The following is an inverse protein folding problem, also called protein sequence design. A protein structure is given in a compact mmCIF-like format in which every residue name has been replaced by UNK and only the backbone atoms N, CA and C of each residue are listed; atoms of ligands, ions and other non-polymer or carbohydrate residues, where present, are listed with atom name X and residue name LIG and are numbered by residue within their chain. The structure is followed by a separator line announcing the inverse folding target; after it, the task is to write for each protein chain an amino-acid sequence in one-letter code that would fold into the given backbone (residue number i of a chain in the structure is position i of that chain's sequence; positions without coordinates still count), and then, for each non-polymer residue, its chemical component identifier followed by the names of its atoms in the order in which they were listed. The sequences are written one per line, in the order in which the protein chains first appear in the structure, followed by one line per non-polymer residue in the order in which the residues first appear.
data_IF_185396527259
#
_entry.id   IF_185396527259
#
_cell.length_a   1.000
_cell.length_b   1.000
_cell.length_c   1.000
_cell.angle_alpha   90.00
_cell.angle_beta   90.00
_cell.angle_gamma   90.00
#
_symmetry.space_group_name_H-M   'P 1'
#
loop_
_entity.id
_entity.type
_entity.pdbx_description
1 polymer ?
#
# COMPACT_ATOMS: atom_id res chain seq x y z
N UNK A 1 -1.45 4.34 9.84
CA UNK A 1 -2.59 2.74 10.36
C UNK A 1 -2.14 1.50 9.53
N UNK A 2 -0.61 0.79 10.08
CA UNK A 2 0.61 0.15 9.37
C UNK A 2 -0.40 -1.10 8.28
N UNK A 3 -1.74 -1.75 8.71
CA UNK A 3 -2.55 -2.43 8.29
C UNK A 3 -2.70 -2.16 7.20
N UNK A 4 -3.24 -0.65 6.82
CA UNK A 4 -3.32 -0.46 5.17
C UNK A 4 -2.51 -0.03 4.56
N UNK A 5 -1.19 0.41 4.99
CA UNK A 5 -0.19 0.34 4.63
C UNK A 5 0.32 -0.85 4.05
N UNK A 6 0.46 -2.14 5.11
CA UNK A 6 0.36 -3.01 4.60
C UNK A 6 -0.28 -3.67 3.28
N UNK A 7 -1.47 -3.35 3.02
CA UNK A 7 -2.77 -3.54 1.76
C UNK A 7 -2.18 -2.78 0.69
N UNK A 8 -1.28 -1.38 0.59
CA UNK A 8 -1.38 -0.40 0.14
C UNK A 8 -0.17 -1.28 -0.99
N UNK A 9 1.06 -1.60 -0.25
CA UNK A 9 2.12 -2.06 -0.41
C UNK A 9 1.95 -3.04 -1.64
N UNK A 10 1.17 -4.02 -0.94
CA UNK A 10 0.77 -5.29 -1.74
C UNK A 10 0.19 -5.24 -2.81
N UNK A 11 -0.83 -4.41 -3.05
CA UNK A 11 -1.73 -3.70 -4.01
C UNK A 11 -0.83 -3.02 -5.04
N UNK A 12 -0.20 -2.38 -4.53
CA UNK A 12 1.10 -1.45 -5.86
C UNK A 12 2.00 -2.50 -6.39
N UNK A 13 2.16 -3.67 -5.50
CA UNK A 13 3.28 -4.35 -6.17
C UNK A 13 2.65 -5.54 -7.05
N UNK A 14 1.98 -5.38 -7.15
CA UNK A 14 0.57 -6.41 -8.32
C UNK A 14 0.38 -5.47 -9.08
N UNK A 15 -0.19 -4.05 -8.88
CA UNK A 15 -0.31 -3.26 -10.12
C UNK A 15 0.80 -3.26 -11.07
N UNK A 16 1.93 -3.05 -10.49
CA UNK A 16 3.13 -2.62 -11.07
C UNK A 16 3.82 -3.91 -11.73
N UNK A 17 3.72 -5.22 -11.23
CA UNK A 17 4.09 -6.35 -11.54
C UNK A 17 5.61 -6.23 -11.25
N UNK A 18 5.70 -5.70 -10.01
CA UNK A 18 7.10 -5.78 -9.26
C UNK A 18 6.98 -5.88 -7.58
N UNK A 19 7.51 -6.84 -7.19
CA UNK A 19 7.81 -6.70 -5.65
C UNK A 19 8.85 -5.42 -4.85
N UNK A 20 9.25 -4.70 -5.81
CA UNK A 20 10.07 -3.58 -5.50
C UNK A 20 9.04 -2.17 -5.41
N UNK A 21 9.53 -1.63 -4.66
CA UNK A 21 8.71 -0.06 -4.44
C UNK A 21 9.62 0.34 -4.13
N UNK A 22 9.85 1.79 -4.43
CA UNK A 22 10.97 3.29 -3.61
C UNK A 22 9.63 3.87 -2.49
N UNK A 23 10.55 4.08 -1.22
CA UNK A 23 9.76 4.82 -0.72
C UNK A 23 9.21 6.36 -1.23
N UNK A 24 10.14 7.12 -1.75
CA UNK A 24 9.46 8.15 -2.15
C UNK A 24 8.11 8.08 -3.00
N UNK A 25 8.07 6.71 -3.96
CA UNK A 25 6.90 6.26 -4.96
C UNK A 25 5.89 5.92 -3.63
N UNK A 26 5.80 5.76 -2.98
CA UNK A 26 4.86 5.15 -1.60
C UNK A 26 4.69 6.52 -0.79
N UNK A 27 5.27 7.50 -0.77
CA UNK A 27 4.88 9.19 -0.06
C UNK A 27 4.01 9.59 -1.05
N UNK A 28 4.68 9.30 -2.32
CA UNK A 28 3.74 10.33 -3.25
C UNK A 28 2.25 9.57 -3.58
N UNK A 29 2.31 8.34 -3.44
CA UNK A 29 0.64 7.82 -3.11
C UNK A 29 0.25 8.32 -1.85
N UNK A 30 0.91 7.77 -1.22
CA UNK A 30 -0.07 8.48 0.33
C UNK A 30 -0.15 9.62 0.16
N UNK A 31 0.69 10.49 -0.07
CA UNK A 31 0.30 12.24 0.79
C UNK A 31 0.25 12.81 -0.42
N UNK A 32 0.58 12.62 -2.06
CA UNK A 32 -0.05 13.35 -3.22
C UNK A 32 -1.60 12.25 -3.88
N UNK A 33 -1.61 10.99 -3.71
CA UNK A 33 -2.58 11.11 -4.63
C UNK A 33 -3.62 10.85 -3.84
N UNK A 34 -3.50 9.74 -2.44
CA UNK A 34 -4.56 9.37 -1.28
C UNK A 34 -4.93 10.47 -0.51
N UNK A 35 -4.59 10.94 -0.47
CA UNK A 35 -4.57 12.77 0.86
C UNK A 35 -5.52 13.37 0.07
N UNK A 36 -4.48 13.69 -1.33
CA UNK A 36 -5.32 15.23 -1.74
C UNK A 36 -6.55 14.80 -2.75
N UNK A 37 -6.16 13.79 -3.37
CA UNK A 37 -7.08 13.75 -4.31
C UNK A 37 -8.28 13.14 -4.11
N UNK A 38 -8.02 11.52 -3.31
CA UNK A 38 -8.78 10.51 -3.01
C UNK A 38 -9.37 11.19 -1.34
N UNK A 39 -9.32 11.99 -0.77
CA UNK A 39 -9.56 12.29 0.14
C UNK A 39 -9.25 11.15 1.68
N UNK A 40 -8.03 10.60 1.65
CA UNK A 40 -7.65 9.24 2.33
C UNK A 40 -6.71 10.21 3.24
N UNK A 41 -6.92 9.90 4.52
CA UNK A 41 -5.40 10.20 5.28
C UNK A 41 -5.75 8.85 6.63
N UNK A 42 -4.02 8.32 6.32
CA UNK A 42 -4.24 7.11 6.98
C UNK A 42 -2.53 7.51 7.68
N UNK A 43 -2.07 8.28 7.50
CA UNK A 43 -1.00 8.97 7.88
C UNK A 43 -0.87 9.99 8.14
N UNK A 44 0.16 10.71 9.25
CA UNK A 44 0.16 12.03 9.42
C UNK A 44 1.31 12.96 8.77
N UNK A 45 2.24 11.94 8.49
CA UNK A 45 3.68 12.26 7.75
C UNK A 45 4.40 11.64 7.49
N UNK A 46 5.97 11.49 6.44
CA UNK A 46 6.69 11.02 6.24
C UNK A 46 7.14 9.93 6.79
N UNK A 47 7.24 10.51 8.00
CA UNK A 47 7.94 9.57 9.32
C UNK A 47 7.29 8.71 10.26
N UNK A 48 5.76 8.70 10.12
CA UNK A 48 4.99 7.84 10.43
C UNK A 48 5.03 6.67 9.39
N UNK A 49 5.11 7.14 8.76
CA UNK A 49 4.69 6.29 7.31
C UNK A 49 6.42 5.46 7.19
N UNK A 50 7.63 5.42 7.69
CA UNK A 50 8.90 5.38 7.41
C UNK A 50 8.57 4.31 8.64
N UNK A 51 7.97 4.45 9.57
CA UNK A 51 8.19 3.67 10.87
C UNK A 51 6.84 2.79 10.95
N UNK A 52 5.88 2.82 9.74
CA UNK A 52 5.08 1.81 9.71
C UNK A 52 5.69 0.70 9.08
N UNK A 53 6.81 0.93 8.34
CA UNK A 53 7.74 0.20 6.73
C UNK A 53 8.86 -0.99 7.96
N UNK A 54 9.46 -0.09 8.64
CA UNK A 54 10.03 -0.69 9.64
C UNK A 54 9.78 -1.79 10.65
N UNK A 55 8.42 -1.62 11.36
CA UNK A 55 7.56 -2.63 12.04
C UNK A 55 7.30 -3.26 10.65
N UNK A 56 7.01 -3.39 9.55
CA UNK A 56 6.71 -4.52 8.70
C UNK A 56 7.56 -5.63 8.29
N UNK A 57 8.99 -4.65 8.18
CA UNK A 57 10.19 -5.41 8.37
C UNK A 57 11.12 -6.02 9.54
N UNK A 58 10.13 -5.79 10.76
CA UNK A 58 10.25 -6.58 11.76
C UNK A 58 9.47 -8.03 12.04
N UNK A 59 7.87 -7.45 11.37
CA UNK A 59 7.41 -8.57 10.95
C UNK A 59 7.77 -9.57 9.99
N UNK A 60 9.16 -9.39 9.30
CA UNK A 60 9.48 -10.14 7.86
C UNK A 60 8.45 -10.00 6.89
N UNK A 61 7.30 -8.82 6.85
CA UNK A 61 6.60 -8.66 5.43
C UNK A 61 7.33 -8.42 4.42
N UNK A 62 8.67 -7.11 4.76
CA UNK A 62 9.31 -6.80 3.83
C UNK A 62 10.47 -7.03 3.86
N UNK A 63 11.31 -6.42 2.83
CA UNK A 63 12.50 -5.44 3.14
C UNK A 63 12.66 -4.60 2.88
N UNK A 64 13.76 -3.55 3.80
CA UNK A 64 13.41 -1.92 3.72
C UNK A 64 15.13 -1.75 4.47
N UNK A 65 15.84 -0.56 3.08
CA UNK A 65 17.08 -0.73 3.46
C UNK A 65 17.10 1.64 3.58
N UNK A 66 15.85 1.85 3.60
CA UNK A 66 15.55 3.14 3.77
C UNK A 66 15.38 4.10 2.56
N UNK A 67 15.81 3.12 1.41
CA UNK A 67 14.91 3.68 0.10
C UNK A 67 13.99 2.75 -0.57
N UNK A 68 14.39 1.41 -0.80
CA UNK A 68 13.40 0.48 -1.26
C UNK A 68 13.05 -0.42 -0.57
N UNK A 69 11.58 -0.88 -0.69
CA UNK A 69 10.81 -1.87 -0.02
C UNK A 69 10.67 -3.09 -1.19
N UNK A 70 11.23 -4.30 -0.63
CA UNK A 70 10.94 -5.54 -1.24
C UNK A 70 10.01 -5.87 -0.47
N UNK A 71 8.51 -6.02 -1.07
CA UNK A 71 7.41 -7.12 -0.89
C UNK A 71 7.56 -8.78 -0.72
N UNK A 72 7.45 -9.42 0.27
CA UNK A 72 7.23 -10.62 1.02
C UNK A 72 5.87 -10.91 0.93
N UNK A 73 6.26 -12.53 0.85
CA UNK A 73 4.78 -13.17 0.74
C UNK A 73 3.82 -13.09 1.81
N UNK A 74 4.72 -12.82 3.13
CA UNK A 74 3.76 -12.65 4.32
C UNK A 74 2.98 -11.04 4.22
N UNK A 75 3.29 -10.57 3.47
CA UNK A 75 2.90 -8.82 3.28
C UNK A 75 1.09 -9.56 2.73
N UNK A 76 1.29 -9.99 1.51
CA UNK A 76 0.16 -10.88 0.78
C UNK A 76 -0.50 -11.87 2.22
N UNK A 77 -0.46 -12.09 2.64
CA UNK A 77 -1.26 -12.83 3.93
C UNK A 77 -1.93 -11.83 4.83
N UNK A 78 -1.50 -10.70 5.29
CA UNK A 78 -1.46 -9.68 6.19
C UNK A 78 -2.43 -8.98 4.63
N UNK A 79 -2.47 -8.30 4.33
CA UNK A 79 -2.82 -7.75 2.70
C UNK A 79 -4.58 -8.35 2.85
N UNK A 80 -4.47 -9.68 2.76
CA UNK A 80 -5.97 -10.52 2.36
C UNK A 80 -6.61 -10.84 3.95
N UNK A 81 -6.06 -10.34 4.67
CA UNK A 81 -6.49 -10.04 6.43
C UNK A 81 -7.44 -8.79 6.07
N UNK A 82 -6.72 -7.96 5.49
CA UNK A 82 -7.40 -6.47 5.71
C UNK A 82 -8.77 -6.60 4.58
N UNK A 83 -8.13 -7.08 3.61
CA UNK A 83 -9.58 -7.53 2.21
C UNK A 83 -10.78 -8.38 2.40
N UNK A 84 -10.32 -9.57 3.98
CA UNK A 84 -11.20 -10.50 3.89
C UNK A 84 -12.00 -9.96 5.32
N UNK A 85 -11.77 -8.77 6.31
CA UNK A 85 -12.24 -8.37 7.02
C UNK A 85 -13.16 -8.56 7.60
N UNK A 86 -14.24 -8.90 8.11
CA UNK A 86 -15.58 -8.79 8.83
C UNK A 86 -15.90 -7.02 8.85
N UNK A 87 -14.78 -6.74 9.21
CA UNK A 87 -15.16 -4.43 9.53
C UNK A 87 -15.30 -3.99 7.96
N UNK A 88 -15.46 -4.90 6.92
CA UNK A 88 -16.10 -4.21 5.92
C UNK A 88 -17.45 -4.06 5.70
N UNK A 89 -18.14 -5.11 6.35
CA UNK A 89 -19.70 -5.25 6.16
C UNK A 89 -20.33 -4.68 7.82
N UNK A 90 -19.33 -4.28 8.37
CA UNK A 90 -19.68 -3.80 9.96
C UNK A 90 -19.43 -2.18 10.06
N UNK A 91 -18.29 -1.49 9.08
CA UNK A 91 -17.97 -0.58 8.86
C UNK A 91 -18.08 0.62 7.61
N UNK A 92 -19.19 1.21 7.10
CA UNK A 92 -18.92 2.00 6.05
C UNK A 92 -18.11 2.60 5.76
N UNK A 93 -17.22 2.95 6.90
CA UNK A 93 -16.10 4.00 6.40
C UNK A 93 -14.56 2.67 5.80
N UNK A 94 -14.30 1.82 6.71
CA UNK A 94 -13.82 0.54 6.34
C UNK A 94 -13.81 0.11 5.01
N UNK A 95 -15.16 -0.29 4.56
CA UNK A 95 -15.50 -0.59 2.84
C UNK A 95 -15.29 0.83 2.16
N UNK A 96 -15.29 1.92 2.28
CA UNK A 96 -15.34 3.40 1.74
C UNK A 96 -13.81 3.44 1.24
N UNK A 97 -12.86 3.17 2.45
CA UNK A 97 -11.87 3.74 2.48
C UNK A 97 -10.87 2.39 1.46
N UNK A 98 -10.69 1.45 0.92
CA UNK A 98 -10.45 0.08 0.69
C UNK A 98 -10.76 0.29 -0.85
N UNK A 99 -12.30 0.84 -1.07
CA UNK A 99 -13.08 0.86 -2.66
C UNK A 99 -11.96 2.22 -2.69
N UNK A 100 -11.83 3.62 -2.35
CA UNK A 100 -11.11 4.53 -2.61
C UNK A 100 -9.80 4.48 -3.18
N UNK A 101 -8.94 3.24 -2.11
CA UNK A 101 -7.09 2.82 -2.21
C UNK A 101 -7.30 2.07 -3.55
N UNK A 102 -8.51 1.48 -3.83
CA UNK A 102 -8.16 0.23 -5.01
C UNK A 102 -8.93 1.35 -6.07
N UNK A 103 -9.38 2.02 -6.00
CA UNK A 103 -9.85 3.04 -7.13
C UNK A 103 -8.44 4.28 -7.67
N UNK A 104 -7.61 4.35 -7.05
CA UNK A 104 -6.48 5.33 -7.09
C UNK A 104 -5.68 4.28 -7.71
N UNK A 105 -5.44 2.89 -7.73
CA UNK A 105 -4.23 2.26 -7.81
C UNK A 105 -4.77 2.20 -9.34
N UNK A 106 -6.10 1.36 -10.04
CA UNK A 106 -6.48 0.96 -10.80
C UNK A 106 -6.54 2.73 -12.09
N UNK A 107 -6.55 3.60 -11.26
CA UNK A 107 -6.52 4.62 -12.39
C UNK A 107 -4.82 5.11 -12.32
N UNK A 108 -4.46 5.36 -11.44
CA UNK A 108 -2.87 6.44 -11.43
C UNK A 108 -1.72 5.13 -11.26
N UNK A 109 -1.99 3.77 -11.61
CA UNK A 109 -1.05 3.02 -11.41
C UNK A 109 -0.88 2.18 -12.77
N UNK A 110 -0.44 2.48 -14.00
CA UNK A 110 -0.20 1.79 -15.30
C UNK A 110 0.58 0.48 -14.81
N UNK A 111 -0.16 -0.48 -15.12
CA UNK A 111 0.73 -1.64 -15.29
C UNK A 111 2.35 -1.27 -16.19
N UNK A 112 3.38 -1.88 -16.53
CA UNK A 112 4.62 -1.34 -16.81
C UNK A 112 4.16 -2.17 -18.24
N UNK A 113 3.93 -1.56 -19.74
CA UNK A 113 3.76 -2.37 -21.10
C UNK A 113 4.89 -3.28 -21.21
N UNK A 114 4.73 -4.86 -20.97
CA UNK A 114 5.29 -6.01 -21.48
C UNK A 114 5.57 -5.74 -23.14
N UNK A 115 6.98 -5.22 -23.37
CA UNK A 115 8.13 -4.44 -24.26
C UNK A 115 8.56 -6.21 -24.89
N UNK A 116 7.69 -6.46 -25.88
CA UNK A 116 7.72 -7.24 -26.55
C UNK A 116 9.71 -7.39 -27.18
N UNK A 117 10.30 -8.66 -26.37
CA UNK A 117 11.18 -8.80 -26.78
C UNK A 117 11.40 -9.30 -28.34
#
# INVERSE_FOLDING_TARGET
MWTFTAYILWKLSKAKGSNRIEFPELTHFIFDILWKEYKIVLNDSSKELEREIEYLKELGAVNYDGYEIEVKEKLGEIAQIVEQSSLKDQLTLYREYLGRINQAIDTKIKPKSITPS
#
